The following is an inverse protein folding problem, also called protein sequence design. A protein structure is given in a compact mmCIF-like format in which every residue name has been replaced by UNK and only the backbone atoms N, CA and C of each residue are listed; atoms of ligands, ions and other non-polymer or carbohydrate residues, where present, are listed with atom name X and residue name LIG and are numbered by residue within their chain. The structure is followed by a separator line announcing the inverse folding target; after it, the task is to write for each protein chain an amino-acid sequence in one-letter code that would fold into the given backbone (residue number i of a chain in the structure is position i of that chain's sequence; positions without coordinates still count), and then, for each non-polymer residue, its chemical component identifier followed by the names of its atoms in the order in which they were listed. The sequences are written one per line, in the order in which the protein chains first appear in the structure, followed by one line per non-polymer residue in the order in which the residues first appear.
data_IF_054038936919
#
_entry.id   IF_054038936919
#
_cell.length_a   1.000
_cell.length_b   1.000
_cell.length_c   1.000
_cell.angle_alpha   90.00
_cell.angle_beta   90.00
_cell.angle_gamma   90.00
#
_symmetry.space_group_name_H-M   'P 1'
#
loop_
_entity.id
_entity.type
_entity.pdbx_description
1 polymer ?
#
# COMPACT_ATOMS: atom_id res chain seq x y z
N UNK A 1 7.08 3.96 11.28
CA UNK A 1 8.36 2.81 11.51
C UNK A 1 8.40 2.62 12.72
N UNK A 2 8.43 1.37 13.20
CA UNK A 2 8.37 1.06 14.39
C UNK A 2 9.47 1.09 15.28
N UNK A 3 9.88 0.88 16.38
CA UNK A 3 11.17 1.19 16.76
C UNK A 3 12.39 -0.16 16.82
N UNK A 4 11.42 -1.25 16.43
CA UNK A 4 12.27 -2.88 16.28
C UNK A 4 12.40 -3.07 15.10
N UNK A 5 12.11 -2.37 14.33
CA UNK A 5 12.17 -2.41 12.71
C UNK A 5 13.67 -1.66 12.53
N UNK A 6 13.46 -0.59 13.50
CA UNK A 6 14.90 0.46 13.17
C UNK A 6 15.66 -0.06 13.74
N UNK A 7 15.97 -0.72 14.92
CA UNK A 7 16.73 -1.63 15.60
C UNK A 7 16.80 -2.62 15.05
N UNK A 8 16.49 -3.79 13.99
CA UNK A 8 17.01 -4.77 13.60
C UNK A 8 16.98 -6.15 14.33
N UNK A 9 15.87 -5.90 15.22
CA UNK A 9 16.16 -7.06 16.56
C UNK A 9 15.38 -8.28 16.18
N UNK A 10 15.26 -8.39 14.92
CA UNK A 10 13.88 -9.03 14.11
C UNK A 10 12.44 -8.47 14.18
N UNK A 11 11.66 -8.76 13.88
CA UNK A 11 10.36 -8.25 13.64
C UNK A 11 9.34 -8.78 12.99
N UNK A 12 7.76 -9.14 13.51
CA UNK A 12 6.69 -9.38 12.97
C UNK A 12 5.78 -8.92 12.71
N UNK A 13 4.34 -9.30 12.51
CA UNK A 13 3.08 -8.22 12.00
C UNK A 13 3.04 -7.47 13.39
N UNK A 14 3.37 -7.49 14.60
CA UNK A 14 3.53 -6.30 15.58
C UNK A 14 3.69 -5.03 15.47
N UNK A 15 4.66 -5.31 14.66
CA UNK A 15 5.02 -3.65 14.00
C UNK A 15 4.14 -2.84 12.91
N UNK A 16 2.91 -3.49 12.57
CA UNK A 16 2.35 -3.00 11.47
C UNK A 16 0.72 -2.33 12.28
N UNK A 17 0.73 -3.17 13.57
CA UNK A 17 0.19 -2.38 15.01
C UNK A 17 0.31 -0.84 15.70
N UNK A 18 2.24 -1.26 15.45
CA UNK A 18 2.81 0.19 16.11
C UNK A 18 2.41 1.27 14.51
N UNK A 19 2.53 1.26 13.30
CA UNK A 19 1.88 1.71 12.39
C UNK A 19 0.60 2.21 12.65
N UNK A 20 0.17 1.56 13.03
CA UNK A 20 -1.73 1.78 12.83
C UNK A 20 -1.91 2.81 14.23
N UNK A 21 -1.27 2.39 15.26
CA UNK A 21 -0.89 3.76 16.26
C UNK A 21 -0.13 4.82 16.05
N UNK A 22 0.23 4.70 15.20
CA UNK A 22 1.13 6.16 15.10
C UNK A 22 -0.09 7.16 13.53
N UNK A 23 -1.15 6.20 12.87
CA UNK A 23 -1.89 7.06 11.79
C UNK A 23 -2.86 7.33 12.67
N UNK A 24 -3.39 6.42 13.55
CA UNK A 24 -4.63 7.09 14.72
C UNK A 24 -4.14 8.39 15.34
N UNK A 25 -2.45 8.44 15.77
CA UNK A 25 -2.24 9.53 16.33
C UNK A 25 -2.42 10.95 15.67
N UNK A 26 -1.71 10.58 14.24
CA UNK A 26 -1.80 11.48 13.00
C UNK A 26 -3.37 11.97 12.47
N UNK A 27 -4.15 10.84 12.44
CA UNK A 27 -5.42 11.43 12.20
C UNK A 27 -6.25 12.40 13.08
N UNK A 28 -6.25 12.32 14.52
CA UNK A 28 -6.47 12.96 15.42
C UNK A 28 -5.66 14.50 16.18
N UNK A 29 -4.58 14.39 15.76
CA UNK A 29 -3.67 15.13 16.31
C UNK A 29 -3.49 16.21 14.75
N UNK A 30 -3.11 15.80 13.55
CA UNK A 30 -3.27 16.10 12.60
C UNK A 30 -1.61 16.32 12.28
N UNK A 31 -0.55 15.66 12.80
CA UNK A 31 0.70 15.64 12.54
C UNK A 31 0.99 14.34 13.15
N UNK A 32 2.39 13.89 12.48
CA UNK A 32 2.93 12.36 12.99
C UNK A 32 3.35 12.31 14.70
N UNK A 33 3.27 11.50 15.25
CA UNK A 33 3.70 11.47 16.43
C UNK A 33 5.28 11.99 17.33
N UNK A 34 5.89 11.59 16.22
CA UNK A 34 7.51 11.52 15.99
C UNK A 34 8.11 12.54 14.94
N UNK A 35 7.67 13.40 14.53
CA UNK A 35 7.87 14.53 13.02
C UNK A 35 9.02 15.36 13.55
N UNK A 36 10.07 15.43 12.70
CA UNK A 36 11.34 16.46 12.94
C UNK A 36 11.45 16.59 11.07
N UNK A 37 11.77 17.54 11.08
CA UNK A 37 13.00 17.98 9.86
C UNK A 37 13.91 17.16 9.49
N UNK A 38 14.68 16.34 10.22
CA UNK A 38 15.63 15.61 9.92
C UNK A 38 15.27 14.53 10.14
N UNK A 39 15.03 13.56 9.06
CA UNK A 39 15.02 11.84 9.19
C UNK A 39 15.98 11.13 10.52
N UNK A 40 17.25 11.81 10.55
CA UNK A 40 17.59 10.84 12.00
C UNK A 40 17.26 11.24 13.17
N UNK A 41 16.97 12.06 13.18
CA UNK A 41 16.32 12.73 14.31
C UNK A 41 14.88 11.98 14.70
N UNK A 42 13.93 12.28 13.80
CA UNK A 42 12.61 11.23 13.12
C UNK A 42 12.89 9.44 13.73
N UNK A 43 14.37 8.80 13.15
CA UNK A 43 14.43 7.65 13.85
C UNK A 43 14.68 7.44 15.51
N UNK A 44 15.37 8.64 15.98
CA UNK A 44 16.13 8.83 17.70
C UNK A 44 14.65 8.97 18.25
N UNK A 45 14.12 10.00 17.65
CA UNK A 45 12.47 9.56 18.75
C UNK A 45 11.56 9.02 18.40
N UNK A 46 11.58 8.19 17.51
CA UNK A 46 10.83 6.84 17.80
C UNK A 46 11.93 5.46 18.52
N UNK A 47 12.97 5.80 18.33
CA UNK A 47 13.45 4.92 19.62
C UNK A 47 13.67 4.89 20.91
N UNK A 48 13.49 6.27 20.98
CA UNK A 48 13.18 6.98 22.22
C UNK A 48 11.56 7.48 22.77
N UNK A 49 10.69 6.60 21.71
CA UNK A 49 9.20 6.92 21.89
C UNK A 49 8.68 7.24 23.38
N UNK A 50 9.13 6.58 23.98
CA UNK A 50 8.90 6.88 25.79
C UNK A 50 8.23 8.03 25.85
N UNK A 51 9.86 9.12 25.93
CA UNK A 51 9.92 10.51 26.23
C UNK A 51 9.54 11.76 24.96
N UNK A 52 9.22 10.94 23.71
CA UNK A 52 8.98 11.55 22.58
C UNK A 52 7.74 11.51 22.27
N UNK A 53 6.53 10.68 22.98
CA UNK A 53 5.46 10.42 22.62
C UNK A 53 4.59 11.82 23.73
N UNK A 54 3.73 12.71 22.90
CA UNK A 54 3.56 13.66 23.69
C UNK A 54 2.03 14.05 23.13
N UNK A 55 0.87 14.22 23.86
CA UNK A 55 -0.33 14.67 23.50
C UNK A 55 -0.90 15.80 23.59
N UNK A 56 -0.68 16.71 22.59
CA UNK A 56 -1.30 18.23 22.23
C UNK A 56 -2.66 18.39 23.16
N UNK A 57 -3.07 19.35 24.23
CA UNK A 57 -3.75 19.51 24.76
C UNK A 57 -5.03 20.42 24.25
N UNK A 58 -4.90 20.96 22.42
CA UNK A 58 -5.38 21.34 21.97
C UNK A 58 -6.13 20.53 20.73
N UNK A 59 -5.51 19.41 20.69
CA UNK A 59 -6.44 18.28 20.01
C UNK A 59 -7.40 17.45 20.66
N UNK A 60 -7.72 17.86 22.25
CA UNK A 60 -8.98 17.37 22.74
C UNK A 60 -8.93 15.66 22.99
N UNK A 61 -8.17 15.11 22.89
CA UNK A 61 -8.48 13.79 22.69
C UNK A 61 -9.20 13.26 23.80
N UNK A 62 -10.03 11.89 23.36
CA UNK A 62 -10.89 11.24 24.72
C UNK A 62 -9.61 10.62 25.66
N UNK A 63 -9.73 10.43 26.51
CA UNK A 63 -9.08 9.31 27.67
C UNK A 63 -9.13 7.97 27.04
N UNK A 64 -10.17 7.09 26.18
CA UNK A 64 -9.71 6.19 25.30
C UNK A 64 -9.49 6.31 23.90
N UNK A 65 -9.43 7.04 23.56
CA UNK A 65 -8.10 7.48 22.40
C UNK A 65 -6.87 7.75 22.44
N UNK A 66 -6.32 8.34 23.88
CA UNK A 66 -5.39 8.05 24.37
C UNK A 66 -4.54 7.04 25.03
N UNK A 67 -5.47 6.18 25.39
CA UNK A 67 -5.10 5.15 25.94
C UNK A 67 -5.05 3.84 24.97
N UNK A 68 -5.64 3.58 23.60
CA UNK A 68 -5.73 3.11 22.50
C UNK A 68 -4.63 3.25 21.56
N UNK A 69 -4.29 4.20 21.72
CA UNK A 69 -2.85 4.77 20.61
C UNK A 69 -1.85 4.53 21.87
N UNK A 70 -1.81 4.71 23.09
CA UNK A 70 0.05 4.45 24.06
C UNK A 70 -0.49 2.41 23.97
N UNK A 71 -1.06 1.71 24.39
CA UNK A 71 -1.24 0.43 24.16
C UNK A 71 -0.82 0.33 22.62
N UNK A 72 -0.99 0.64 21.39
CA UNK A 72 -0.30 0.33 20.06
C UNK A 72 0.95 0.99 19.99
N UNK A 73 1.72 2.55 20.50
CA UNK A 73 2.89 2.66 20.67
C UNK A 73 3.84 2.87 21.80
N UNK A 74 3.78 1.22 22.12
CA UNK A 74 4.35 0.68 23.05
C UNK A 74 5.47 -0.79 22.64
N UNK A 75 6.26 -0.88 24.09
CA UNK A 75 6.62 -2.15 23.23
C UNK A 75 6.32 -3.41 22.90
N UNK A 76 6.52 -3.88 21.93
CA UNK A 76 5.78 -5.68 21.58
C UNK A 76 5.11 -5.96 22.45
N UNK A 77 6.07 -6.72 23.30
CA UNK A 77 5.18 -7.37 24.37
C UNK A 77 3.76 -6.69 24.96
N UNK A 78 3.50 -5.83 25.29
CA UNK A 78 2.69 -5.50 25.61
C UNK A 78 1.88 -4.63 24.58
N UNK A 79 2.02 -4.83 23.08
CA UNK A 79 0.93 -3.84 22.14
C UNK A 79 0.08 -4.66 21.93
N UNK A 80 -1.40 -4.12 21.92
CA UNK A 80 -1.88 -4.98 21.49
C UNK A 80 -1.90 -5.01 19.88
N UNK A 81 -3.07 -6.48 19.65
CA UNK A 81 -2.76 -7.07 18.46
C UNK A 81 -1.62 -7.84 18.02
N UNK A 82 -1.00 -8.02 19.53
CA UNK A 82 0.21 -9.22 18.98
C UNK A 82 -0.61 -10.38 19.31
N UNK A 83 -1.47 -10.59 20.01
CA UNK A 83 -2.77 -12.36 19.75
C UNK A 83 -3.52 -12.50 18.88
N UNK A 84 -3.94 -10.77 17.92
CA UNK A 84 -4.38 -11.12 16.73
C UNK A 84 -5.74 -9.73 17.22
N UNK A 85 -5.89 -9.48 16.15
CA UNK A 85 -7.04 -8.04 16.07
C UNK A 85 -8.23 -7.59 16.89
N UNK A 86 -8.52 -8.98 17.87
CA UNK A 86 -9.92 -8.71 18.31
C UNK A 86 -9.29 -8.18 19.84
N UNK A 87 -8.22 -8.05 20.23
CA UNK A 87 -7.85 -7.37 21.33
C UNK A 87 -8.00 -5.93 21.09
N UNK A 88 -8.27 -5.05 19.71
CA UNK A 88 -8.28 -4.36 19.43
C UNK A 88 -9.44 -3.62 18.81
N UNK A 89 -10.09 -4.51 18.73
CA UNK A 89 -11.45 -4.51 18.28
C UNK A 89 -12.48 -4.10 19.67
N UNK A 90 -12.26 -4.81 20.82
CA UNK A 90 -12.72 -4.99 21.63
C UNK A 90 -12.41 -3.72 22.47
N UNK A 91 -11.33 -2.86 22.31
CA UNK A 91 -11.13 -2.05 23.13
C UNK A 91 -12.08 -0.65 23.20
N UNK A 92 -12.43 -0.19 24.64
CA UNK A 92 -13.73 0.74 24.90
C UNK A 92 -13.47 1.84 23.78
N UNK A 93 -12.33 2.40 23.35
CA UNK A 93 -12.78 3.06 22.01
C UNK A 93 -13.50 2.70 20.40
N UNK A 94 -13.69 1.37 20.43
CA UNK A 94 -14.87 0.54 19.38
C UNK A 94 -15.99 0.35 20.17
N UNK A 95 -16.25 0.58 21.50
CA UNK A 95 -17.45 0.36 21.97
C UNK A 95 -18.54 0.52 20.77
N UNK A 96 -18.82 1.93 20.24
CA UNK A 96 -19.72 1.55 19.33
C UNK A 96 -20.12 0.92 17.79
N UNK A 97 -18.54 0.55 17.16
CA UNK A 97 -18.66 0.17 16.44
C UNK A 97 -19.18 -1.45 15.76
N UNK A 98 -19.94 -1.26 15.21
CA UNK A 98 -20.27 -2.66 14.79
C UNK A 98 -19.39 -3.70 13.83
N UNK A 99 -18.61 -4.15 14.10
CA UNK A 99 -17.46 -5.00 13.24
C UNK A 99 -17.76 -5.96 12.11
N UNK A 100 -19.08 -6.39 12.80
CA UNK A 100 -20.02 -7.99 11.51
C UNK A 100 -20.48 -6.99 10.69
N UNK A 101 -20.84 -6.06 10.52
CA UNK A 101 -21.65 -4.89 9.28
C UNK A 101 -20.80 -3.80 9.01
N UNK A 102 -19.87 -3.99 9.40
CA UNK A 102 -18.72 -2.67 8.90
C UNK A 102 -18.98 -2.41 7.27
N UNK A 103 -18.78 -3.45 6.47
CA UNK A 103 -18.78 -3.53 4.90
C UNK A 103 -20.54 -2.70 4.35
N UNK A 104 -21.44 -2.73 5.28
CA UNK A 104 -22.90 -2.74 5.28
C UNK A 104 -22.79 -0.67 5.77
N UNK A 105 -22.35 -0.76 6.60
CA UNK A 105 -22.29 0.66 7.35
C UNK A 105 -22.25 1.91 6.11
N UNK A 106 -22.85 3.19 6.52
CA UNK A 106 -22.28 4.25 5.28
C UNK A 106 -20.98 5.02 5.98
N UNK A 107 -20.19 4.79 4.85
CA UNK A 107 -19.18 5.68 5.42
C UNK A 107 -19.20 7.41 5.33
N UNK A 108 -18.51 7.46 6.16
CA UNK A 108 -18.23 8.57 6.75
C UNK A 108 -17.74 10.00 5.88
N UNK A 109 -17.48 9.45 5.36
CA UNK A 109 -16.88 10.15 3.39
C UNK A 109 -17.16 9.61 2.44
N UNK A 110 -18.16 10.11 1.05
CA UNK A 110 -18.20 9.37 0.00
C UNK A 110 -17.10 10.14 -0.98
N UNK A 111 -16.68 9.85 -1.66
CA UNK A 111 -15.42 10.64 -2.22
C UNK A 111 -16.37 10.88 -3.49
N UNK A 112 -15.94 11.65 -4.06
CA UNK A 112 -16.44 12.64 -5.69
C UNK A 112 -15.68 11.65 -6.66
N UNK A 113 -15.99 11.41 -7.79
CA UNK A 113 -15.76 10.79 -8.76
C UNK A 113 -16.63 11.02 -10.04
N UNK A 114 -15.90 11.44 -10.93
CA UNK A 114 -16.60 12.01 -12.15
C UNK A 114 -16.80 10.85 -13.48
N UNK A 115 -15.73 9.60 -13.48
CA UNK A 115 -15.89 8.60 -14.23
C UNK A 115 -14.78 7.42 -14.17
N UNK A 116 -14.66 6.33 -15.00
CA UNK A 116 -13.52 5.50 -14.33
C UNK A 116 -12.54 5.63 -14.56
N UNK A 117 -11.90 6.89 -14.91
CA UNK A 117 -9.84 7.32 -15.29
C UNK A 117 -10.23 8.60 -14.58
N UNK A 118 -11.00 8.96 -13.60
CA UNK A 118 -10.59 10.06 -12.91
C UNK A 118 -9.61 9.53 -12.11
N UNK A 119 -8.27 10.61 -11.94
CA UNK A 119 -7.31 10.49 -10.91
C UNK A 119 -7.33 11.87 -10.03
N UNK A 120 -8.71 12.86 -10.00
CA UNK A 120 -8.56 13.79 -9.16
C UNK A 120 -8.22 13.68 -7.58
N UNK A 121 -8.85 12.07 -7.35
CA UNK A 121 -8.56 12.13 -5.35
C UNK A 121 -7.10 11.79 -5.33
N UNK A 122 -6.17 11.93 -6.35
CA UNK A 122 -4.79 11.27 -6.42
C UNK A 122 -3.83 12.30 -6.27
N UNK A 123 -2.87 12.50 -5.57
CA UNK A 123 -1.81 13.77 -6.26
C UNK A 123 -1.13 13.31 -7.51
N UNK A 124 -1.06 14.52 -7.95
CA UNK A 124 -0.35 14.47 -9.16
C UNK A 124 1.34 14.83 -9.09
N UNK A 125 2.11 13.95 -9.65
CA UNK A 125 3.43 14.29 -9.47
C UNK A 125 4.13 14.57 -11.06
N UNK A 126 4.87 15.78 -10.99
CA UNK A 126 5.21 16.08 -12.63
C UNK A 126 6.49 15.01 -12.88
N UNK A 127 6.41 14.88 -14.12
CA UNK A 127 6.87 14.14 -14.57
C UNK A 127 8.27 14.12 -14.49
N UNK A 128 9.48 13.54 -13.83
CA UNK A 128 10.69 13.31 -13.39
C UNK A 128 11.21 12.59 -14.59
N UNK A 129 12.08 13.60 -15.59
CA UNK A 129 13.12 13.43 -16.63
C UNK A 129 13.71 12.30 -16.27
N UNK A 130 13.61 11.28 -16.46
CA UNK A 130 14.04 9.29 -16.25
C UNK A 130 14.91 9.70 -17.12
N UNK A 131 16.40 9.49 -16.79
CA UNK A 131 17.24 8.68 -17.62
C UNK A 131 16.83 7.79 -18.07
N UNK A 132 16.31 7.33 -19.33
CA UNK A 132 16.24 6.25 -20.26
C UNK A 132 17.40 5.16 -20.01
N UNK A 133 18.27 4.98 -18.98
CA UNK A 133 19.15 4.54 -18.46
C UNK A 133 18.96 3.17 -18.80
N UNK A 134 19.10 2.40 -20.12
CA UNK A 134 18.66 0.77 -20.37
C UNK A 134 17.79 0.28 -20.88
N UNK A 135 17.15 0.51 -22.23
CA UNK A 135 16.93 -0.46 -22.94
C UNK A 135 16.90 -1.56 -23.02
N UNK A 136 16.76 -2.89 -22.16
CA UNK A 136 17.47 -3.91 -21.83
C UNK A 136 18.08 -4.32 -22.81
N UNK A 137 18.96 -5.45 -22.75
CA UNK A 137 20.10 -5.82 -24.30
C UNK A 137 18.76 -6.63 -25.23
N UNK A 138 18.76 -6.13 -25.96
CA UNK A 138 17.66 -6.42 -27.21
C UNK A 138 17.76 -8.05 -27.42
N UNK A 139 17.07 -8.70 -27.18
CA UNK A 139 16.30 -9.89 -27.78
C UNK A 139 17.94 -10.65 -26.88
N UNK A 140 17.88 -11.30 -25.87
CA UNK A 140 19.23 -12.47 -25.69
C UNK A 140 17.99 -13.87 -25.93
N UNK A 141 18.04 -14.77 -26.62
CA UNK A 141 17.47 -16.08 -26.71
C UNK A 141 17.37 -17.18 -26.04
N UNK A 142 18.27 -16.74 -24.69
CA UNK A 142 18.51 -17.39 -23.57
C UNK A 142 18.11 -16.38 -22.23
N UNK A 143 17.45 -17.05 -21.45
CA UNK A 143 17.31 -16.54 -19.99
C UNK A 143 18.62 -16.33 -19.38
N UNK A 144 18.74 -14.46 -18.80
CA UNK A 144 19.88 -14.58 -17.88
C UNK A 144 19.74 -15.06 -16.89
N UNK A 145 20.41 -15.19 -15.86
CA UNK A 145 20.17 -15.43 -14.10
C UNK A 145 19.41 -14.69 -13.57
N UNK A 146 19.16 -13.42 -14.06
CA UNK A 146 18.99 -12.12 -13.51
C UNK A 146 17.16 -12.16 -13.90
N UNK A 147 16.47 -12.96 -14.99
CA UNK A 147 15.36 -13.27 -15.58
C UNK A 147 14.75 -14.31 -14.59
N UNK A 148 15.55 -15.35 -14.32
CA UNK A 148 15.14 -15.93 -12.95
C UNK A 148 14.42 -15.68 -11.90
N UNK A 149 14.83 -14.11 -11.28
CA UNK A 149 14.12 -13.79 -10.34
C UNK A 149 12.60 -13.02 -10.82
N UNK A 150 12.02 -13.29 -11.62
CA UNK A 150 10.58 -13.33 -12.06
C UNK A 150 9.86 -14.33 -12.42
N UNK A 151 10.48 -15.97 -12.13
CA UNK A 151 9.57 -16.87 -12.71
C UNK A 151 9.19 -16.90 -11.88
N UNK A 152 7.73 -17.29 -12.27
CA UNK A 152 6.41 -17.32 -11.08
C UNK A 152 5.68 -16.24 -10.80
N UNK A 153 6.27 -14.71 -11.26
CA UNK A 153 5.81 -13.36 -11.24
C UNK A 153 4.43 -13.34 -11.93
N UNK A 154 4.33 -13.85 -12.80
CA UNK A 154 3.27 -13.57 -14.04
C UNK A 154 1.97 -14.31 -13.34
N UNK A 155 0.35 -13.62 -13.24
CA UNK A 155 -0.38 -13.48 -12.49
C UNK A 155 -1.34 -13.45 -13.53
N UNK A 156 -2.47 -14.39 -13.56
CA UNK A 156 -3.86 -14.38 -13.94
C UNK A 156 -5.08 -14.30 -13.28
N UNK A 157 -5.85 -13.70 -13.10
CA UNK A 157 -7.05 -14.13 -12.88
C UNK A 157 -8.06 -14.51 -13.64
N UNK A 158 -8.37 -15.72 -13.62
CA UNK A 158 -9.25 -16.43 -14.44
C UNK A 158 -11.09 -16.22 -14.60
N UNK A 159 -10.70 -16.24 -13.21
CA UNK A 159 -12.17 -15.84 -12.65
C UNK A 159 -12.93 -14.52 -13.17
N UNK A 160 -12.20 -13.30 -13.22
CA UNK A 160 -12.29 -11.84 -14.00
C UNK A 160 -12.73 -11.92 -15.31
N UNK A 161 -11.83 -12.90 -15.99
CA UNK A 161 -11.98 -13.61 -17.52
C UNK A 161 -12.64 -14.01 -17.52
N UNK A 162 -13.83 -14.56 -16.99
CA UNK A 162 -14.83 -15.98 -17.41
C UNK A 162 -16.28 -15.14 -17.40
N UNK A 163 -16.29 -13.78 -16.69
CA UNK A 163 -17.24 -12.83 -16.36
C UNK A 163 -17.97 -12.61 -17.19
N UNK A 164 -17.79 -12.59 -18.41
CA UNK A 164 -17.98 -11.84 -20.17
C UNK A 164 -19.12 -12.66 -20.44
N UNK A 165 -20.68 -12.91 -20.43
CA UNK A 165 -21.44 -13.56 -21.27
C UNK A 165 -21.24 -14.07 -22.64
N UNK A 166 -21.68 -15.66 -22.56
CA UNK A 166 -20.95 -16.62 -23.04
C UNK A 166 -21.47 -16.05 -24.55
N UNK A 167 -20.43 -15.39 -25.38
CA UNK A 167 -20.86 -15.64 -27.13
C UNK A 167 -20.97 -17.09 -27.34
N UNK A 168 -22.08 -18.22 -27.87
CA UNK A 168 -22.43 -19.27 -27.89
C UNK A 168 -21.36 -19.79 -29.13
N UNK A 169 -20.96 -20.79 -28.55
CA UNK A 169 -19.91 -21.71 -30.14
C UNK A 169 -19.99 -20.91 -31.42
N UNK A 170 -18.66 -21.68 -31.98
CA UNK A 170 -18.22 -22.17 -33.20
C UNK A 170 -16.78 -22.64 -33.15
N UNK A 171 -16.77 -24.61 -33.57
CA UNK A 171 -15.83 -25.15 -34.20
C UNK A 171 -14.35 -25.00 -32.85
N UNK A 172 -14.04 -26.47 -33.86
CA UNK A 172 -13.35 -27.62 -33.16
C UNK A 172 -11.73 -26.41 -32.67
N UNK A 173 -11.32 -27.04 -31.14
CA UNK A 173 -9.62 -26.76 -30.68
C UNK A 173 -8.94 -27.23 -31.59
N UNK A 174 -8.23 -25.99 -32.73
CA UNK A 174 -6.45 -26.11 -32.89
C UNK A 174 -6.07 -26.00 -31.70
N UNK A 175 -4.80 -26.91 -31.39
CA UNK A 175 -3.92 -26.69 -30.27
C UNK A 175 -3.14 -25.31 -30.80
N UNK A 176 -3.20 -24.97 -29.09
CA UNK A 176 -1.83 -23.52 -29.74
C UNK A 176 -0.67 -24.20 -30.21
N UNK A 177 -0.77 -23.39 -31.33
CA UNK A 177 1.38 -23.38 -31.86
C UNK A 177 1.74 -22.26 -31.18
N UNK A 178 2.37 -22.53 -30.08
CA UNK A 178 3.84 -21.63 -30.08
C UNK A 178 4.40 -21.15 -31.25
N UNK A 179 4.13 -20.46 -31.81
CA UNK A 179 4.80 -19.38 -32.60
C UNK A 179 3.77 -18.23 -33.57
N UNK A 180 4.45 -17.33 -33.03
CA UNK A 180 3.93 -15.62 -33.59
C UNK A 180 5.01 -14.84 -33.02
N UNK A 181 6.42 -14.45 -33.45
CA UNK A 181 7.09 -13.36 -33.35
C UNK A 181 6.35 -12.97 -34.85
N UNK A 182 5.88 -12.06 -35.03
CA UNK A 182 5.75 -10.76 -36.18
C UNK A 182 5.54 -9.30 -35.06
N UNK A 183 6.36 -8.88 -35.49
CA UNK A 183 6.56 -6.91 -34.88
C UNK A 183 6.29 -6.40 -36.51
N UNK A 184 5.51 -5.51 -35.88
CA UNK A 184 5.08 -4.83 -37.04
C UNK A 184 5.10 -3.34 -36.58
N UNK A 185 6.27 -2.90 -37.59
CA UNK A 185 6.74 -1.37 -37.19
C UNK A 185 6.80 -0.68 -39.02
N UNK A 186 5.89 0.22 -38.80
CA UNK A 186 6.08 1.09 -39.85
C UNK A 186 4.84 2.22 -39.81
N UNK A 187 5.28 2.75 -39.48
CA UNK A 187 4.74 5.01 -40.04
C UNK A 187 5.82 6.03 -40.21
N UNK A 188 6.45 6.09 -41.52
CA UNK A 188 6.58 6.81 -42.33
C UNK A 188 6.60 8.36 -41.99
N UNK A 189 7.41 9.02 -41.43
CA UNK A 189 7.17 10.41 -41.74
C UNK A 189 8.18 11.20 -42.76
N UNK A 190 7.72 11.45 -43.56
CA UNK A 190 7.69 11.74 -45.07
C UNK A 190 8.37 13.59 -44.89
N UNK A 191 9.65 13.52 -45.34
CA UNK A 191 10.02 15.19 -45.06
C UNK A 191 9.40 16.34 -46.10
N UNK A 192 9.18 17.41 -45.63
CA UNK A 192 8.91 18.55 -46.97
C UNK A 192 9.44 19.61 -45.92
N UNK A 193 10.81 19.99 -46.22
CA UNK A 193 11.64 21.29 -46.85
C UNK A 193 10.13 22.35 -47.75
N UNK A 194 9.85 23.54 -46.96
CA UNK A 194 9.64 24.95 -48.07
C UNK A 194 9.81 25.81 -46.85
#
# INVERSE_FOLDING_TARGET
IAPEVLLKKGYGMECDWWSLGAIMYEMLVGYPPFYSDDPVTTCRKIVHWRNHLKFPEEARLTTEAKDLICKLLCDVDHRLGTQGADQIKAHPWFKDTRWDKLYEMEAAFKPHVEGEFDTQNFMTFDEVDCPRTGSGPLKKTFLAPKDLNFVGYTYKNFEAVKGLPDVKEFGPVRQASTDSFHSDSGVDYSNSDK
#
